data_IF_479394523283
#
_entry.id   IF_479394523283
#
_cell.length_a   1.000
_cell.length_b   1.000
_cell.length_c   1.000
_cell.angle_alpha   90.00
_cell.angle_beta   90.00
_cell.angle_gamma   90.00
#
_symmetry.space_group_name_H-M   'P 1'
#
loop_
_entity.id
_entity.type
_entity.pdbx_description
1 polymer ?
#
# COMPACT_ATOMS: atom_id res chain seq x y z
N UNK A 1 -9.10 24.85 -7.00
CA UNK A 1 -9.38 23.83 -6.32
C UNK A 1 -8.38 22.50 -6.08
N UNK A 2 -7.52 21.93 -5.26
CA UNK A 2 -6.97 20.81 -5.02
C UNK A 2 -7.41 19.66 -5.29
N UNK A 3 -7.14 18.84 -6.30
CA UNK A 3 -7.69 17.52 -6.62
C UNK A 3 -6.48 16.39 -5.44
N UNK A 4 -7.64 15.58 -4.75
CA UNK A 4 -6.65 15.07 -3.53
C UNK A 4 -7.13 13.71 -3.50
N UNK A 5 -6.09 12.25 -3.75
CA UNK A 5 -6.91 11.39 -3.36
C UNK A 5 -5.85 10.66 -1.59
N UNK A 6 -6.99 9.66 -1.28
CA UNK A 6 -6.58 8.93 0.11
C UNK A 6 -6.64 7.57 -0.19
N UNK A 7 -5.82 6.80 0.28
CA UNK A 7 -5.88 5.36 0.23
C UNK A 7 -5.80 4.98 1.45
N UNK A 8 -6.36 4.04 1.84
CA UNK A 8 -6.51 3.17 3.22
C UNK A 8 -7.47 2.19 3.41
N UNK A 9 -7.43 1.41 4.66
CA UNK A 9 -8.18 0.10 4.79
C UNK A 9 -6.94 -0.87 5.21
N UNK A 10 -5.66 -0.77 5.27
CA UNK A 10 -4.50 -1.69 5.78
C UNK A 10 -3.96 -1.59 7.09
N UNK A 11 -4.06 -0.13 7.54
CA UNK A 11 -3.57 -0.15 8.93
C UNK A 11 -4.52 -0.81 10.08
N UNK A 12 -3.71 -1.73 10.74
CA UNK A 12 -4.37 -2.41 11.87
C UNK A 12 -3.97 -1.87 12.97
N UNK A 13 -3.37 -0.74 13.35
CA UNK A 13 -3.28 0.16 14.90
C UNK A 13 -4.66 0.38 14.73
N UNK A 14 -4.93 0.58 16.50
CA UNK A 14 -5.71 0.89 16.68
C UNK A 14 -6.35 2.78 16.15
N UNK A 15 -5.12 3.36 16.61
CA UNK A 15 -5.45 4.71 15.36
C UNK A 15 -6.09 4.77 14.02
N UNK A 16 -4.82 3.88 13.42
CA UNK A 16 -5.61 4.01 11.70
C UNK A 16 -6.52 3.44 12.07
N UNK A 17 -7.21 2.25 12.38
CA UNK A 17 -8.27 1.93 12.37
C UNK A 17 -9.49 3.13 12.82
N UNK A 18 -9.26 3.73 13.66
CA UNK A 18 -10.49 4.79 14.16
C UNK A 18 -10.68 5.90 13.10
N UNK A 19 -9.28 6.31 12.49
CA UNK A 19 -9.38 6.98 11.15
C UNK A 19 -9.81 6.60 10.16
N UNK A 20 -10.02 5.04 9.56
CA UNK A 20 -10.59 4.50 8.18
C UNK A 20 -12.08 4.24 8.79
N UNK A 21 -12.49 4.33 10.00
CA UNK A 21 -13.85 4.26 10.71
C UNK A 21 -14.22 5.49 10.51
N UNK A 22 -13.94 6.68 10.97
CA UNK A 22 -14.13 8.24 11.15
C UNK A 22 -14.24 8.76 9.05
N UNK A 23 -13.63 8.29 8.98
CA UNK A 23 -13.38 8.32 7.15
C UNK A 23 -14.79 7.65 7.13
N UNK A 24 -15.06 6.47 6.82
CA UNK A 24 -16.02 6.01 6.48
C UNK A 24 -17.84 6.09 6.87
N UNK A 25 -17.38 6.41 8.00
CA UNK A 25 -19.08 7.11 8.90
C UNK A 25 -19.58 8.43 8.04
N UNK A 26 -18.44 9.47 7.93
CA UNK A 26 -18.72 10.58 7.18
C UNK A 26 -19.10 10.78 6.35
N UNK A 27 -18.14 9.69 5.25
CA UNK A 27 -18.83 9.19 4.03
C UNK A 27 -20.15 8.72 3.61
N UNK A 28 -20.84 7.78 4.88
CA UNK A 28 -21.99 7.97 4.58
C UNK A 28 -23.00 8.59 5.34
N UNK A 29 -22.57 9.78 5.98
CA UNK A 29 -23.77 10.60 6.45
C UNK A 29 -23.66 11.50 4.97
N UNK A 30 -22.74 12.15 4.51
CA UNK A 30 -22.33 13.02 3.56
C UNK A 30 -22.50 14.34 3.95
N UNK A 31 -21.85 15.29 3.30
CA UNK A 31 -21.70 16.10 3.51
C UNK A 31 -22.84 17.71 3.64
N UNK A 32 -22.62 18.73 5.09
CA UNK A 32 -23.57 19.38 5.06
C UNK A 32 -25.29 18.79 5.34
N UNK A 33 -26.04 20.52 5.40
CA UNK A 33 -27.62 19.99 5.64
C UNK A 33 -28.24 19.02 4.98
N UNK A 34 -28.26 18.56 3.57
CA UNK A 34 -28.73 17.56 2.28
C UNK A 34 -28.14 16.42 2.61
N UNK A 35 -26.74 16.14 3.06
CA UNK A 35 -26.21 15.10 3.11
C UNK A 35 -25.78 14.59 2.01
N UNK A 36 -25.40 15.39 1.46
CA UNK A 36 -24.21 15.48 0.18
C UNK A 36 -23.23 14.37 -0.44
N UNK A 37 -22.88 13.60 -1.23
CA UNK A 37 -22.16 12.53 -1.50
C UNK A 37 -20.70 13.94 -1.92
N UNK A 38 -19.23 13.40 -1.11
CA UNK A 38 -18.08 14.37 -1.45
C UNK A 38 -17.53 13.44 -2.64
N UNK A 39 -17.30 14.79 -3.29
CA UNK A 39 -16.52 14.67 -4.29
C UNK A 39 -14.88 14.26 -4.28
N UNK A 40 -14.55 15.13 -3.59
CA UNK A 40 -12.87 14.89 -2.73
C UNK A 40 -12.65 14.76 -1.56
N UNK A 41 -11.83 14.29 -1.06
CA UNK A 41 -10.57 13.52 -1.92
C UNK A 41 -11.46 12.10 -2.21
N UNK A 42 -10.58 12.07 -3.66
CA UNK A 42 -11.31 10.65 -4.28
C UNK A 42 -10.31 9.82 -3.00
N UNK A 43 -11.55 8.62 -2.81
CA UNK A 43 -11.40 7.74 -1.58
C UNK A 43 -11.24 6.44 -2.46
N UNK A 44 -10.04 5.36 -1.62
CA UNK A 44 -9.23 4.24 -2.51
C UNK A 44 -9.22 3.17 -1.44
N UNK A 45 -10.35 2.45 -1.28
CA UNK A 45 -10.05 1.18 -0.05
C UNK A 45 -9.19 0.46 -0.72
N UNK A 46 -8.26 0.09 0.43
CA UNK A 46 -7.16 -0.93 -0.34
C UNK A 46 -7.42 -2.35 0.48
N UNK A 47 -7.81 -3.55 -0.08
CA UNK A 47 -7.84 -5.00 0.17
C UNK A 47 -6.33 -5.47 -0.20
N UNK A 48 -5.68 -5.66 1.09
CA UNK A 48 -4.52 -7.18 1.18
C UNK A 48 -5.04 -8.26 1.78
N UNK A 49 -4.74 -9.48 1.41
CA UNK A 49 -4.52 -10.48 2.05
C UNK A 49 -4.08 -10.98 3.33
N UNK A 50 -5.25 -11.43 4.14
CA UNK A 50 -4.13 -11.43 5.45
C UNK A 50 -4.95 -10.09 7.02
N UNK A 51 -5.59 -8.81 5.95
CA UNK A 51 -5.85 -7.74 6.51
C UNK A 51 -6.93 -7.47 6.83
N UNK A 52 -7.71 -7.52 5.18
CA UNK A 52 -9.28 -7.32 5.46
C UNK A 52 -10.23 -8.37 3.93
N UNK A 53 -9.21 -9.44 3.81
CA UNK A 53 -10.07 -9.78 2.56
C UNK A 53 -10.82 -10.59 2.92
N UNK A 54 -11.06 -11.42 3.92
CA UNK A 54 -12.39 -12.67 4.44
C UNK A 54 -12.38 -12.20 5.68
N UNK A 55 -13.63 -13.10 6.29
CA UNK A 55 -13.90 -13.11 7.65
C UNK A 55 -12.59 -13.45 8.72
N UNK A 56 -12.52 -13.04 9.51
CA UNK A 56 -11.60 -13.33 10.63
C UNK A 56 -10.77 -12.63 10.59
N UNK A 57 -10.03 -11.61 9.71
CA UNK A 57 -8.54 -10.75 9.51
C UNK A 57 -9.23 -9.61 10.62
N UNK A 58 -8.00 -8.81 10.54
CA UNK A 58 -8.60 -7.70 12.04
C UNK A 58 -8.93 -6.74 11.33
N UNK A 59 -9.18 -6.14 9.66
CA UNK A 59 -9.91 -5.26 9.20
C UNK A 59 -11.22 -5.55 8.25
N UNK A 60 -11.33 -6.53 8.76
CA UNK A 60 -12.83 -7.11 8.25
C UNK A 60 -14.00 -6.19 8.07
N UNK A 61 -14.00 -6.00 9.12
CA UNK A 61 -14.91 -4.80 10.02
C UNK A 61 -14.76 -3.49 9.47
N UNK A 62 -14.07 -3.37 8.75
CA UNK A 62 -13.71 -1.70 8.38
C UNK A 62 -13.71 -2.30 6.79
N UNK A 63 -13.74 -3.34 5.96
CA UNK A 63 -14.33 -3.59 4.23
C UNK A 63 -15.76 -3.45 4.37
N UNK A 64 -16.16 -4.16 5.81
CA UNK A 64 -18.07 -4.22 5.62
C UNK A 64 -18.73 -2.98 5.93
N UNK A 65 -17.90 -1.97 6.28
CA UNK A 65 -18.38 -0.47 6.69
C UNK A 65 -17.88 0.10 5.11
N UNK A 66 -16.97 -0.09 4.63
CA UNK A 66 -16.77 0.12 3.26
C UNK A 66 -17.54 0.37 1.97
N UNK A 67 -18.00 -1.04 2.13
CA UNK A 67 -19.03 -1.98 1.40
C UNK A 67 -20.57 -0.67 1.38
N UNK A 68 -20.63 -0.47 3.13
CA UNK A 68 -21.68 -0.26 3.19
C UNK A 68 -21.89 1.41 2.46
N UNK A 69 -21.16 2.05 2.58
CA UNK A 69 -20.51 3.25 2.17
C UNK A 69 -20.90 3.21 0.28
N UNK A 70 -20.08 2.42 -0.01
CA UNK A 70 -19.71 2.55 -1.53
C UNK A 70 -21.79 2.07 -2.40
N UNK A 71 -22.37 1.22 -1.24
CA UNK A 71 -24.09 0.96 -1.41
C UNK A 71 -24.39 2.15 -1.58
N UNK A 72 -24.14 2.91 -1.03
CA UNK A 72 -25.01 4.15 -0.77
C UNK A 72 -24.67 5.65 -1.13
N UNK A 73 -22.65 5.72 -1.63
CA UNK A 73 -22.30 7.09 -2.03
C UNK A 73 -21.49 6.79 -3.15
N UNK A 74 -21.52 5.21 -3.85
CA UNK A 74 -20.12 5.01 -4.88
C UNK A 74 -18.99 5.03 -4.60
N UNK A 75 -18.49 5.46 -3.21
CA UNK A 75 -17.43 5.41 -2.53
C UNK A 75 -17.12 4.85 -1.36
N UNK A 76 -16.12 4.13 -1.24
CA UNK A 76 -14.96 4.46 -1.94
C UNK A 76 -14.65 3.22 -2.79
N UNK A 77 -13.57 3.71 -4.29
CA UNK A 77 -13.33 2.62 -4.69
C UNK A 77 -12.41 1.69 -4.31
N UNK A 78 -11.98 0.57 -4.90
CA UNK A 78 -11.07 -0.43 -4.46
C UNK A 78 -10.30 -0.73 -5.01
N UNK A 79 -8.57 -1.01 -4.73
CA UNK A 79 -7.65 -1.31 -4.99
C UNK A 79 -6.97 -2.65 -4.49
N UNK A 80 -7.10 -3.56 -5.20
CA UNK A 80 -6.83 -5.01 -5.26
C UNK A 80 -5.61 -5.30 -4.74
N UNK A 81 -4.14 -4.94 -3.73
CA UNK A 81 -2.74 -4.57 -3.84
C UNK A 81 -1.99 -5.78 -3.86
N UNK A 82 -2.78 -7.22 -3.30
CA UNK A 82 -2.00 -8.40 -4.00
C UNK A 82 -2.63 -9.20 -5.03
N UNK A 83 -3.48 -8.46 -5.89
CA UNK A 83 -3.96 -9.30 -7.14
C UNK A 83 -4.15 -8.10 -8.30
N UNK A 84 -3.50 -6.61 -7.72
CA UNK A 84 -3.18 -5.43 -8.98
C UNK A 84 -1.71 -6.06 -9.31
N UNK A 85 -1.32 -5.05 -10.35
CA UNK A 85 -0.53 -5.59 -11.21
C UNK A 85 1.21 -4.90 -10.47
N UNK A 86 1.07 -4.39 -8.83
CA UNK A 86 1.96 -4.24 -8.07
C UNK A 86 2.72 -5.16 -7.74
N UNK A 87 2.20 -6.35 -7.67
CA UNK A 87 3.37 -7.18 -7.34
C UNK A 87 4.03 -7.35 -8.91
N UNK A 88 3.39 -7.81 -9.54
CA UNK A 88 4.39 -7.67 -10.83
C UNK A 88 5.53 -6.55 -11.52
N UNK A 89 5.30 -5.65 -10.64
CA UNK A 89 5.75 -4.27 -10.61
C UNK A 89 6.92 -4.24 -9.87
N UNK A 90 6.59 -4.90 -8.70
CA UNK A 90 7.92 -5.01 -7.57
C UNK A 90 8.62 -6.10 -7.98
N UNK A 91 8.14 -7.13 -8.54
CA UNK A 91 8.92 -8.69 -8.81
C UNK A 91 10.24 -8.01 -9.82
N UNK A 92 9.45 -7.26 -11.30
CA UNK A 92 10.45 -6.71 -12.32
C UNK A 92 11.50 -5.66 -11.82
N UNK A 93 11.35 -5.05 -11.00
CA UNK A 93 11.89 -4.24 -10.15
C UNK A 93 13.20 -4.91 -9.83
N UNK A 94 12.54 -5.51 -8.79
CA UNK A 94 13.98 -6.84 -8.34
C UNK A 94 14.90 -7.50 -9.32
N UNK A 95 14.08 -7.47 -10.26
CA UNK A 95 14.75 -8.81 -11.49
C UNK A 95 15.86 -7.57 -11.98
N UNK A 96 15.29 -6.27 -12.30
CA UNK A 96 15.92 -5.33 -13.25
C UNK A 96 17.47 -5.12 -12.10
N UNK A 97 17.10 -4.80 -10.76
CA UNK A 97 17.85 -4.60 -9.87
C UNK A 97 19.01 -6.11 -9.90
N UNK A 98 18.43 -6.93 -9.79
CA UNK A 98 19.70 -7.89 -9.65
C UNK A 98 20.23 -7.84 -11.37
N UNK A 99 19.95 -7.71 -12.25
CA UNK A 99 19.90 -8.13 -13.49
C UNK A 99 21.46 -6.85 -13.73
N UNK A 100 21.27 -5.97 -12.88
CA UNK A 100 22.07 -4.65 -13.42
C UNK A 100 23.38 -5.07 -12.21
N UNK A 101 23.07 -5.65 -10.72
CA UNK A 101 24.30 -6.00 -10.17
C UNK A 101 25.34 -7.52 -10.55
N UNK A 102 24.28 -8.14 -11.24
CA UNK A 102 25.00 -8.87 -11.92
C UNK A 102 25.76 -8.71 -13.41
N UNK A 103 25.73 -7.48 -14.13
CA UNK A 103 26.35 -6.63 -15.43
C UNK A 103 27.31 -6.13 -14.34
N UNK A 104 27.85 -6.04 -13.51
CA UNK A 104 29.30 -4.53 -12.85
C UNK A 104 29.63 -6.06 -13.22
N UNK A 105 31.48 -4.75 -13.28
CA UNK A 105 32.76 -5.71 -12.92
C UNK A 105 33.04 -5.65 -11.55
N UNK A 106 33.87 -6.23 -11.26
CA UNK A 106 34.36 -6.92 -10.30
C UNK A 106 34.93 -5.06 -9.52
N UNK A 107 35.64 -4.41 -9.99
CA UNK A 107 35.71 -3.43 -9.31
C UNK A 107 34.69 -2.59 -8.92
N UNK A 108 33.39 -2.25 -9.69
CA UNK A 108 32.16 -1.65 -9.45
C UNK A 108 31.65 -2.28 -8.73
N UNK A 109 31.29 -3.87 -8.40
CA UNK A 109 30.94 -4.75 -7.64
C UNK A 109 31.35 -4.73 -6.30
N UNK A 110 33.17 -4.22 -5.76
CA UNK A 110 33.53 -4.04 -5.07
C UNK A 110 32.94 -2.64 -4.51
N UNK A 111 32.99 -1.55 -5.05
CA UNK A 111 33.20 -0.53 -4.72
C UNK A 111 31.31 -0.25 -4.05
N UNK A 112 30.43 -1.21 -4.49
CA UNK A 112 29.03 -1.09 -4.08
C UNK A 112 28.89 -2.05 -2.67
N UNK A 113 29.53 -3.05 -2.94
CA UNK A 113 29.61 -3.95 -1.36
C UNK A 113 30.06 -3.07 -0.01
N UNK A 114 31.53 -2.23 -0.31
CA UNK A 114 31.80 -1.30 0.22
C UNK A 114 30.61 -0.07 0.57
N UNK A 115 30.11 0.48 -0.30
CA UNK A 115 29.16 0.77 0.11
C UNK A 115 27.69 0.81 1.43
N UNK A 116 27.63 -0.44 0.71
CA UNK A 116 26.66 -1.15 1.53
C UNK A 116 26.77 -1.50 3.11
N UNK A 117 28.41 -2.06 3.47
CA UNK A 117 28.66 -1.95 4.66
C UNK A 117 28.98 -1.27 5.13
N UNK A 118 29.04 -0.06 4.56
CA UNK A 118 28.33 1.70 5.55
C UNK A 118 27.90 1.62 5.62
N UNK A 119 26.15 1.74 5.08
CA UNK A 119 25.06 1.78 5.19
C UNK A 119 24.22 0.66 5.18
N UNK A 120 23.69 -0.26 6.24
CA UNK A 120 23.22 -1.21 6.21
C UNK A 120 21.83 -1.20 5.91
N UNK A 121 21.43 0.33 6.38
CA UNK A 121 19.81 0.21 6.21
C UNK A 121 19.48 0.33 4.57
N UNK A 122 20.55 0.95 3.67
CA UNK A 122 20.70 0.31 2.36
C UNK A 122 20.53 -0.59 1.89
N UNK A 123 20.80 -1.81 2.46
CA UNK A 123 20.71 -3.48 1.70
C UNK A 123 19.72 -3.62 2.43
N UNK A 124 18.57 -3.06 3.25
CA UNK A 124 17.34 -3.48 3.83
C UNK A 124 16.40 -3.01 2.39
N UNK A 125 16.64 -1.82 1.90
CA UNK A 125 16.08 -1.07 0.97
C UNK A 125 16.07 -1.57 -0.52
N UNK A 126 17.21 -2.32 -0.87
CA UNK A 126 17.39 -2.55 -1.92
C UNK A 126 16.70 -3.99 -2.22
N UNK A 127 16.50 -4.54 -1.05
CA UNK A 127 15.75 -6.19 -1.01
C UNK A 127 16.43 -6.63 -1.99
N UNK A 128 17.87 -7.02 -1.94
CA UNK A 128 19.31 -7.96 -2.75
C UNK A 128 19.46 -8.74 -2.13
N UNK A 129 19.48 -10.32 -2.46
CA UNK A 129 20.09 -11.37 -1.88
C UNK A 129 21.39 -10.80 -2.57
N UNK A 130 22.56 -10.86 -1.33
CA UNK A 130 24.04 -10.91 -1.69
C UNK A 130 24.30 -11.84 -1.68
N UNK A 131 24.81 -12.73 -2.68
CA UNK A 131 25.18 -13.94 -2.08
C UNK A 131 26.32 -14.32 -1.71
N UNK A 132 27.22 -14.15 -0.19
CA UNK A 132 28.31 -14.22 -0.13
C UNK A 132 28.77 -15.72 -0.43
N UNK A 133 29.84 -15.17 -1.27
CA UNK A 133 30.52 -16.24 -2.02
C UNK A 133 32.12 -16.43 -0.72
N UNK A 134 31.55 -17.47 -0.25
CA UNK A 134 32.28 -18.44 0.79
C UNK A 134 34.04 -18.59 -0.12
#
# INVERSE_FOLDING_TARGET
MPFTSLNYGTCTLPEGRLYTKAILEVSIEGLGEFGRTSIFPCQIFQIKRGVNDKPGTPNYDLKQLALQSTSKRLYPNYCLTNWSNHEKWVDLDRKNKQEYIDSLNEDDYNALINQLEKHPELKELLDLEIVEEN
#
